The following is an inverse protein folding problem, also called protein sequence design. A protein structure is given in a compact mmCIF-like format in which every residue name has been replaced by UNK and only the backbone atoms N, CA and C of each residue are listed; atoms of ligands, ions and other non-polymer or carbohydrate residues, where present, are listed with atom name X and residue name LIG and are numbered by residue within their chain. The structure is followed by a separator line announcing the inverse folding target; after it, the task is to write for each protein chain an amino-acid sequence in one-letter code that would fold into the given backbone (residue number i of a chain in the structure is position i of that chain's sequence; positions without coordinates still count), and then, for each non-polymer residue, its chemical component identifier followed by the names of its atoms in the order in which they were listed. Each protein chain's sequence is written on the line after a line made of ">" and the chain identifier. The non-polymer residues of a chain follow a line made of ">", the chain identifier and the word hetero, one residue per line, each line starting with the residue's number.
data_IF_431227914696
#
_entry.id   IF_431227914696
#
_cell.length_a   1.000
_cell.length_b   1.000
_cell.length_c   1.000
_cell.angle_alpha   90.00
_cell.angle_beta   90.00
_cell.angle_gamma   90.00
#
_symmetry.space_group_name_H-M   'P 1'
#
loop_
_entity.id
_entity.type
_entity.pdbx_description
1 polymer ?
#
# COMPACT_ATOMS: atom_id res chain seq x y z
N UNK A 1 -15.28 -7.54 -17.83
CA UNK A 1 -14.06 -7.83 -16.93
C UNK A 1 -14.16 -9.47 -18.02
N UNK A 2 -13.12 -9.90 -18.39
CA UNK A 2 -12.56 -11.15 -19.03
C UNK A 2 -11.83 -12.00 -17.95
N UNK A 3 -11.81 -13.05 -17.46
CA UNK A 3 -11.22 -13.94 -16.59
C UNK A 3 -10.38 -15.10 -17.53
N UNK A 4 -9.32 -15.48 -17.47
CA UNK A 4 -8.76 -16.59 -17.67
C UNK A 4 -8.35 -17.23 -16.19
N UNK A 5 -8.12 -18.87 -16.12
CA UNK A 5 -7.91 -19.23 -15.28
C UNK A 5 -6.46 -19.89 -15.41
N UNK A 6 -5.48 -20.03 -14.66
CA UNK A 6 -4.24 -20.84 -14.47
C UNK A 6 -3.31 -21.49 -13.77
N UNK A 7 -2.98 -22.55 -13.93
CA UNK A 7 -2.28 -23.46 -12.87
C UNK A 7 -1.35 -23.11 -12.09
N UNK A 8 -0.40 -23.90 -11.47
CA UNK A 8 0.29 -23.03 -10.57
C UNK A 8 1.85 -23.06 -11.20
N UNK A 9 1.74 -23.47 -12.81
CA UNK A 9 3.03 -23.28 -13.55
C UNK A 9 2.51 -22.28 -14.57
N UNK A 10 1.64 -21.32 -14.16
CA UNK A 10 1.22 -20.31 -14.96
C UNK A 10 0.80 -20.44 -16.67
N UNK A 11 0.28 -21.90 -16.68
CA UNK A 11 -0.50 -22.40 -17.93
C UNK A 11 -1.75 -22.13 -17.85
N UNK A 12 -2.48 -21.73 -18.98
CA UNK A 12 -3.42 -20.87 -19.09
C UNK A 12 -4.73 -22.46 -19.42
N UNK A 13 -5.10 -23.00 -18.43
CA UNK A 13 -6.14 -24.28 -17.92
C UNK A 13 -7.50 -24.17 -18.64
N UNK A 14 -8.31 -22.71 -18.21
CA UNK A 14 -9.48 -22.68 -18.58
C UNK A 14 -9.76 -21.19 -18.96
N UNK A 15 -10.53 -20.99 -19.94
CA UNK A 15 -11.16 -19.30 -20.07
C UNK A 15 -12.52 -19.06 -19.41
N UNK A 16 -12.42 -18.36 -18.60
CA UNK A 16 -13.68 -18.11 -17.97
C UNK A 16 -14.72 -17.18 -18.47
N UNK A 17 -13.80 -16.37 -19.01
CA UNK A 17 -14.09 -14.96 -19.82
C UNK A 17 -15.20 -14.12 -18.65
N UNK A 18 -16.45 -13.92 -19.61
CA UNK A 18 -17.47 -13.47 -18.08
C UNK A 18 -18.42 -14.01 -17.95
N UNK A 19 -18.06 -15.20 -17.99
CA UNK A 19 -19.33 -16.48 -17.59
C UNK A 19 -19.07 -16.63 -16.27
N UNK A 20 -19.12 -15.48 -15.15
CA UNK A 20 -19.43 -15.97 -13.96
C UNK A 20 -20.13 -15.37 -13.15
N UNK A 21 -20.46 -15.23 -11.71
CA UNK A 21 -21.93 -15.20 -11.08
C UNK A 21 -21.32 -14.07 -10.25
N UNK A 22 -20.72 -13.72 -9.55
CA UNK A 22 -19.76 -12.22 -9.34
C UNK A 22 -18.47 -12.59 -9.02
N UNK A 23 -17.53 -11.38 -8.92
CA UNK A 23 -16.33 -10.99 -9.36
C UNK A 23 -16.15 -10.26 -8.24
N UNK A 24 -15.35 -10.24 -7.10
CA UNK A 24 -14.59 -8.97 -6.94
C UNK A 24 -13.20 -8.90 -6.96
N UNK A 25 -12.47 -8.23 -7.97
CA UNK A 25 -11.44 -7.97 -8.49
C UNK A 25 -10.30 -6.26 -7.48
N UNK A 26 -10.08 -6.35 -6.64
CA UNK A 26 -9.22 -5.31 -6.35
C UNK A 26 -7.14 -5.48 -6.18
N UNK A 27 -6.94 -4.58 -6.21
CA UNK A 27 -5.53 -3.81 -6.39
C UNK A 27 -5.56 -2.76 -5.42
N UNK A 28 -4.13 -2.84 -4.54
CA UNK A 28 -3.38 -1.74 -3.84
C UNK A 28 -1.84 -1.68 -4.24
N UNK A 29 -2.03 -0.18 -3.65
CA UNK A 29 -0.69 0.44 -3.62
C UNK A 29 0.05 -0.42 -2.33
N UNK A 30 1.24 -0.82 -2.83
CA UNK A 30 2.48 -1.03 -1.85
C UNK A 30 1.57 -2.04 -0.70
N UNK A 31 -0.04 -2.57 -0.78
CA UNK A 31 -0.59 -3.49 0.17
C UNK A 31 -0.92 -4.74 -0.68
N UNK A 32 -1.38 -5.90 -0.07
CA UNK A 32 -2.03 -7.09 -0.97
C UNK A 32 -3.57 -6.59 -0.70
N UNK A 33 -4.25 -6.90 -1.46
CA UNK A 33 -5.96 -6.69 -1.74
C UNK A 33 -6.41 -8.04 -2.00
N UNK A 34 -7.97 -8.14 -1.55
CA UNK A 34 -8.84 -9.20 -1.97
C UNK A 34 -9.30 -9.97 -2.85
N UNK A 35 -9.55 -10.52 -3.35
CA UNK A 35 -9.99 -11.37 -4.66
C UNK A 35 -11.07 -12.57 -4.21
N UNK A 36 -12.28 -12.67 -5.15
CA UNK A 36 -13.50 -13.18 -4.61
C UNK A 36 -13.50 -13.52 -5.89
N UNK A 37 -14.00 -14.67 -6.35
CA UNK A 37 -14.79 -15.53 -7.95
C UNK A 37 -15.68 -16.27 -7.50
N UNK A 38 -16.89 -16.32 -7.98
CA UNK A 38 -17.74 -17.06 -8.00
C UNK A 38 -18.66 -17.63 -9.35
N UNK A 39 -18.52 -18.98 -9.41
CA UNK A 39 -18.82 -19.52 -10.84
C UNK A 39 -19.65 -20.59 -10.31
N UNK A 40 -20.88 -20.62 -11.66
CA UNK A 40 -21.56 -21.63 -11.51
C UNK A 40 -20.41 -23.06 -11.42
N UNK A 41 -21.26 -24.28 -10.80
CA UNK A 41 -20.18 -25.31 -10.44
C UNK A 41 -20.73 -26.64 -11.59
N UNK A 42 -19.58 -26.85 -12.29
CA UNK A 42 -19.06 -27.58 -13.63
C UNK A 42 -18.47 -28.80 -13.02
N UNK A 43 -18.68 -29.87 -13.48
CA UNK A 43 -17.31 -30.85 -13.58
C UNK A 43 -15.86 -30.38 -13.88
N UNK A 44 -15.74 -29.53 -14.55
CA UNK A 44 -14.55 -28.96 -15.30
C UNK A 44 -14.00 -27.88 -14.27
N UNK A 45 -14.79 -27.37 -13.78
CA UNK A 45 -14.26 -25.88 -12.79
C UNK A 45 -14.07 -26.40 -11.10
N UNK A 46 -14.83 -27.41 -10.81
CA UNK A 46 -14.70 -28.60 -9.93
C UNK A 46 -13.65 -29.45 -9.89
N UNK A 47 -12.31 -29.46 -11.02
CA UNK A 47 -11.34 -29.90 -10.89
C UNK A 47 -10.06 -28.90 -11.00
N UNK A 48 -10.54 -27.66 -11.75
CA UNK A 48 -9.29 -26.61 -12.36
C UNK A 48 -9.19 -25.62 -11.27
N UNK A 49 -10.43 -25.40 -10.57
CA UNK A 49 -10.67 -24.18 -9.41
C UNK A 49 -9.87 -24.85 -8.25
N UNK A 50 -8.50 -24.48 -7.82
CA UNK A 50 -7.73 -25.30 -7.01
C UNK A 50 -6.85 -24.02 -5.96
N UNK A 51 -6.76 -24.16 -4.65
CA UNK A 51 -5.84 -23.49 -4.16
C UNK A 51 -4.31 -23.31 -4.91
N UNK A 52 -3.86 -22.18 -4.96
CA UNK A 52 -2.47 -21.78 -5.56
C UNK A 52 -2.62 -21.87 -7.22
N UNK A 53 -3.37 -22.13 -7.75
CA UNK A 53 -3.88 -21.35 -9.46
C UNK A 53 -4.29 -19.84 -9.48
N UNK A 54 -4.22 -19.32 -10.34
CA UNK A 54 -4.00 -18.11 -10.53
C UNK A 54 -5.11 -17.70 -11.24
N UNK A 55 -5.73 -16.41 -11.48
CA UNK A 55 -6.84 -15.55 -12.26
C UNK A 55 -6.41 -14.58 -13.07
N UNK A 56 -6.26 -14.39 -13.92
CA UNK A 56 -5.76 -12.93 -14.84
C UNK A 56 -6.92 -12.92 -15.72
N UNK A 57 -6.83 -11.26 -16.16
CA UNK A 57 -7.67 -10.50 -16.44
C UNK A 57 -6.88 -10.31 -18.05
N UNK A 58 -7.70 -9.87 -18.75
CA UNK A 58 -7.12 -9.63 -20.18
C UNK A 58 -6.92 -8.41 -20.23
N UNK A 59 -7.29 -7.40 -19.69
CA UNK A 59 -7.10 -5.95 -19.83
C UNK A 59 -6.22 -5.41 -18.84
N UNK A 60 -5.72 -6.53 -17.98
CA UNK A 60 -4.80 -6.30 -16.82
C UNK A 60 -3.55 -7.05 -16.40
N UNK A 61 -2.43 -6.47 -16.09
CA UNK A 61 -1.12 -7.74 -16.10
C UNK A 61 -1.59 -8.40 -14.88
N UNK A 62 -1.94 -7.77 -13.90
CA UNK A 62 -1.93 -8.77 -12.28
C UNK A 62 -2.61 -10.16 -12.76
N UNK A 63 -1.98 -10.55 -11.42
CA UNK A 63 -2.56 -11.82 -11.26
C UNK A 63 -3.27 -12.16 -9.98
N UNK A 64 -4.41 -12.76 -9.75
CA UNK A 64 -4.66 -13.12 -8.21
C UNK A 64 -4.19 -14.71 -8.10
N UNK A 65 -3.57 -14.81 -6.84
CA UNK A 65 -3.85 -16.33 -6.55
C UNK A 65 -4.76 -16.84 -5.58
N UNK A 66 -5.18 -18.03 -5.81
CA UNK A 66 -6.59 -18.83 -5.29
C UNK A 66 -6.13 -19.13 -3.84
N UNK A 67 -6.45 -18.71 -2.62
CA UNK A 67 -6.30 -19.02 -1.26
C UNK A 67 -6.76 -20.10 -0.67
N UNK A 68 -8.58 -19.55 -1.01
CA UNK A 68 -9.37 -20.90 -0.69
C UNK A 68 -10.69 -21.27 -1.59
N UNK A 69 -11.11 -22.58 -1.61
CA UNK A 69 -12.42 -22.78 -2.36
C UNK A 69 -13.08 -23.38 -1.61
N UNK A 70 -13.96 -22.76 -1.79
CA UNK A 70 -15.45 -23.24 -0.95
C UNK A 70 -16.54 -23.95 -2.56
N UNK A 71 -17.13 -25.18 -2.45
CA UNK A 71 -18.31 -25.20 -3.04
C UNK A 71 -19.05 -25.62 -2.20
N UNK A 72 -20.30 -25.03 -2.77
CA UNK A 72 -21.55 -25.17 -1.82
C UNK A 72 -23.03 -24.39 -2.95
N UNK A 73 -24.31 -25.02 -2.63
CA UNK A 73 -24.95 -24.43 -3.30
C UNK A 73 -25.50 -24.60 -4.97
N UNK A 74 -24.89 -25.32 -5.61
CA UNK A 74 -23.93 -25.34 -6.79
C UNK A 74 -23.48 -24.13 -7.34
N UNK A 75 -22.77 -23.56 -6.70
CA UNK A 75 -21.53 -22.70 -7.27
C UNK A 75 -20.09 -23.10 -5.93
N UNK A 76 -19.33 -22.27 -6.85
CA UNK A 76 -17.83 -22.92 -6.44
C UNK A 76 -17.16 -21.00 -6.18
N UNK A 77 -17.02 -20.81 -4.96
CA UNK A 77 -16.55 -19.72 -4.45
C UNK A 77 -14.81 -19.74 -4.21
N UNK A 78 -14.08 -19.27 -4.80
CA UNK A 78 -13.02 -19.47 -4.57
C UNK A 78 -12.38 -17.86 -4.35
N UNK A 79 -11.49 -17.95 -3.12
CA UNK A 79 -10.89 -15.99 -2.90
C UNK A 79 -9.40 -16.46 -2.26
N UNK A 80 -9.01 -15.11 -2.85
CA UNK A 80 -7.74 -15.20 -2.50
C UNK A 80 -7.09 -13.47 -2.23
N UNK A 81 -5.77 -13.41 -3.16
CA UNK A 81 -4.91 -12.36 -2.69
C UNK A 81 -4.67 -11.93 -4.04
N UNK A 82 -4.26 -10.40 -4.31
CA UNK A 82 -3.00 -10.38 -5.41
C UNK A 82 -1.91 -11.48 -5.44
N UNK A 83 -1.29 -11.87 -6.49
CA UNK A 83 -0.33 -12.41 -6.52
C UNK A 83 1.22 -11.85 -5.74
N UNK A 84 1.03 -11.10 -5.50
CA UNK A 84 2.48 -10.41 -4.97
C UNK A 84 2.31 -10.81 -3.49
N UNK A 85 0.87 -11.69 -2.63
CA UNK A 85 1.13 -12.08 -1.64
C UNK A 85 1.89 -13.26 -1.06
N UNK A 86 2.04 -14.12 -2.78
CA UNK A 86 3.18 -15.22 -2.30
C UNK A 86 4.72 -14.77 -2.25
N UNK A 87 4.91 -13.70 -1.65
CA UNK A 87 6.23 -13.08 -1.51
C UNK A 87 6.38 -13.40 -0.02
N UNK A 88 5.07 -13.29 0.93
CA UNK A 88 4.83 -13.45 2.29
C UNK A 88 5.07 -14.58 3.00
N UNK A 89 5.26 -15.68 1.60
CA UNK A 89 5.62 -17.47 1.93
C UNK A 89 7.18 -17.38 1.68
N UNK A 90 7.92 -16.64 1.31
CA UNK A 90 9.44 -16.29 1.06
C UNK A 90 9.80 -15.74 2.34
N UNK A 91 10.51 -16.38 3.49
CA UNK A 91 11.07 -15.91 4.30
C UNK A 91 13.14 -15.59 4.54
N UNK A 92 13.31 -14.38 4.38
CA UNK A 92 14.80 -13.67 4.41
C UNK A 92 15.27 -13.92 5.65
N UNK A 93 16.11 -14.62 6.31
CA UNK A 93 16.97 -15.06 7.10
C UNK A 93 18.47 -13.92 7.33
N UNK A 94 18.61 -12.90 7.49
CA UNK A 94 19.57 -11.96 7.47
C UNK A 94 19.21 -10.36 7.40
N UNK A 95 20.08 -9.54 7.62
CA UNK A 95 19.79 -8.25 7.58
C UNK A 95 20.18 -7.43 6.03
N UNK A 96 19.71 -6.44 6.31
CA UNK A 96 19.32 -5.16 4.54
C UNK A 96 20.08 -3.87 5.53
N UNK A 97 21.25 -3.32 5.67
CA UNK A 97 21.68 -2.47 5.96
C UNK A 97 21.42 -1.09 5.81
N UNK A 98 21.31 -0.04 6.40
CA UNK A 98 21.01 1.17 5.81
C UNK A 98 21.69 1.72 4.55
N UNK A 99 21.28 2.65 3.86
CA UNK A 99 21.75 2.75 2.53
C UNK A 99 21.35 2.20 1.16
N UNK A 100 20.90 0.94 1.48
CA UNK A 100 20.73 0.16 0.42
C UNK A 100 19.85 0.39 -0.44
N UNK A 101 19.91 0.45 -1.68
CA UNK A 101 19.37 0.81 -2.99
C UNK A 101 17.78 -0.32 -2.80
N UNK A 102 16.69 0.13 -2.58
CA UNK A 102 15.17 -0.81 -2.36
C UNK A 102 14.41 -1.84 -3.03
N UNK A 103 15.12 -1.48 -4.42
CA UNK A 103 14.86 -2.66 -5.18
C UNK A 103 16.01 -3.90 -4.99
N UNK A 104 17.33 -2.87 -5.25
CA UNK A 104 18.68 -3.89 -5.22
C UNK A 104 18.61 -4.92 -4.29
N UNK A 105 18.07 -4.22 -2.65
CA UNK A 105 18.19 -4.86 -1.78
C UNK A 105 16.89 -5.73 -1.30
N UNK A 106 15.89 -5.79 -1.56
CA UNK A 106 15.15 -7.11 -2.00
C UNK A 106 14.96 -7.99 -2.82
N UNK A 107 15.30 -7.63 -4.20
CA UNK A 107 16.12 -8.49 -4.64
C UNK A 107 16.80 -9.53 -4.66
N UNK A 108 18.24 -9.02 -3.83
CA UNK A 108 19.36 -9.50 -3.49
C UNK A 108 18.94 -10.67 -2.03
N UNK A 109 17.66 -9.92 -1.09
CA UNK A 109 17.28 -10.88 -0.08
C UNK A 109 16.70 -12.05 -0.53
N UNK A 110 15.69 -11.48 -1.37
CA UNK A 110 15.18 -13.00 -2.53
C UNK A 110 15.82 -14.01 -2.93
N UNK A 111 16.92 -13.87 -3.61
CA UNK A 111 17.58 -14.58 -4.40
C UNK A 111 18.64 -15.04 -3.30
N UNK A 112 18.85 -14.61 -1.99
CA UNK A 112 19.48 -15.84 -0.91
C UNK A 112 18.49 -16.44 -0.21
N UNK A 113 17.01 -16.58 -0.65
CA UNK A 113 15.91 -16.89 0.00
C UNK A 113 15.67 -18.25 -0.93
N UNK A 114 14.76 -19.48 0.01
CA UNK A 114 14.21 -20.41 -1.15
C UNK A 114 13.07 -19.66 -1.83
N UNK A 115 13.54 -19.62 -3.03
CA UNK A 115 12.76 -18.99 -3.88
C UNK A 115 11.44 -19.49 -4.74
N UNK A 116 9.98 -18.74 -4.59
CA UNK A 116 8.90 -19.18 -5.19
C UNK A 116 9.16 -19.52 -6.14
N UNK A 117 7.63 -20.34 -6.61
CA UNK A 117 8.22 -20.94 -7.64
C UNK A 117 7.50 -19.84 -8.53
N UNK A 118 8.24 -19.84 -10.12
CA UNK A 118 7.69 -19.11 -10.95
C UNK A 118 7.89 -17.38 -10.42
N UNK A 119 7.89 -16.95 -9.96
CA UNK A 119 8.12 -15.24 -9.19
C UNK A 119 9.74 -15.08 -8.99
N UNK A 120 10.14 -13.68 -9.78
CA UNK A 120 11.30 -13.27 -9.96
C UNK A 120 10.71 -11.63 -9.40
N UNK A 121 11.81 -11.04 -9.29
CA UNK A 121 12.10 -9.68 -8.83
C UNK A 121 13.00 -9.16 -9.82
N UNK A 122 12.40 -8.08 -10.62
CA UNK A 122 12.82 -6.95 -11.82
C UNK A 122 13.72 -6.43 -11.46
N UNK A 123 14.86 -6.40 -12.25
CA UNK A 123 15.72 -5.29 -12.15
C UNK A 123 15.45 -3.80 -12.34
N UNK A 124 14.67 -2.75 -11.58
CA UNK A 124 14.13 -1.57 -11.30
C UNK A 124 15.12 0.23 -11.52
N UNK A 125 16.16 -0.48 -11.02
CA UNK A 125 17.61 1.00 -11.04
C UNK A 125 16.95 2.11 -10.38
N UNK A 126 16.22 2.09 -9.73
CA UNK A 126 15.49 3.38 -8.99
C UNK A 126 16.51 4.10 -8.16
N UNK A 127 17.76 3.63 -7.65
CA UNK A 127 18.36 4.06 -6.69
C UNK A 127 17.98 4.74 -5.29
N UNK A 128 16.89 5.03 -4.92
CA UNK A 128 16.29 5.18 -3.63
C UNK A 128 16.91 4.41 -2.50
N UNK A 129 17.52 4.91 -2.13
CA UNK A 129 18.16 4.39 -0.74
C UNK A 129 17.09 4.24 0.71
N UNK A 130 17.23 3.39 1.10
CA UNK A 130 16.47 2.90 2.52
C UNK A 130 17.18 3.22 3.79
N UNK A 131 16.85 3.72 4.90
CA UNK A 131 17.64 4.27 5.62
C UNK A 131 18.00 3.74 6.84
N UNK A 132 17.30 2.77 6.89
CA UNK A 132 17.07 2.01 8.16
C UNK A 132 18.00 0.77 8.11
N UNK A 133 17.72 -0.01 9.35
CA UNK A 133 18.55 -1.56 9.12
C UNK A 133 17.14 -2.32 9.41
N UNK A 134 16.81 -3.23 8.74
CA UNK A 134 16.02 -4.28 8.73
C UNK A 134 16.46 -5.54 8.96
N UNK A 135 15.88 -6.55 9.40
CA UNK A 135 16.45 -7.98 9.63
C UNK A 135 15.03 -8.83 10.02
N UNK A 136 15.44 -10.24 9.27
CA UNK A 136 14.48 -11.45 9.43
C UNK A 136 12.94 -10.97 9.12
N UNK A 137 12.90 -10.70 7.96
CA UNK A 137 11.23 -10.24 7.68
C UNK A 137 10.99 -11.83 6.47
N UNK A 138 9.59 -11.65 6.11
CA UNK A 138 9.40 -12.54 4.71
C UNK A 138 9.42 -11.23 3.78
N UNK A 139 9.90 -11.39 2.21
CA UNK A 139 10.08 -10.68 1.09
C UNK A 139 9.04 -9.83 0.93
N UNK A 140 7.60 -10.55 1.43
CA UNK A 140 6.68 -9.39 1.14
C UNK A 140 6.61 -8.02 2.19
N UNK A 141 6.98 -8.54 3.86
CA UNK A 141 7.19 -7.16 4.49
C UNK A 141 8.43 -6.75 4.42
N UNK A 142 9.24 -7.11 3.96
CA UNK A 142 10.52 -6.01 3.17
C UNK A 142 10.08 -5.07 2.01
N UNK A 143 9.44 -5.65 1.33
CA UNK A 143 8.89 -4.69 0.40
C UNK A 143 7.76 -3.16 0.95
N UNK A 144 6.99 -4.06 1.98
CA UNK A 144 5.69 -2.93 2.54
C UNK A 144 6.59 -1.93 3.61
N UNK A 145 7.22 -2.62 4.05
CA UNK A 145 8.25 -1.54 5.01
C UNK A 145 9.67 -0.75 4.31
N UNK A 146 9.82 -1.31 3.38
CA UNK A 146 11.06 -0.18 2.63
C UNK A 146 10.28 0.55 1.81
N UNK A 147 9.05 0.43 0.73
CA UNK A 147 7.91 1.06 0.01
C UNK A 147 7.69 2.68 0.68
N UNK A 148 7.05 1.66 1.81
CA UNK A 148 6.28 2.97 2.88
C UNK A 148 7.07 4.18 3.57
N UNK A 149 9.20 3.99 3.51
CA UNK A 149 9.42 4.81 3.97
C UNK A 149 9.94 5.74 2.79
N UNK A 150 10.16 4.90 2.07
CA UNK A 150 10.72 5.61 0.86
C UNK A 150 9.79 5.89 -0.75
N UNK A 151 8.08 5.57 -0.55
CA UNK A 151 7.87 6.48 -1.15
C UNK A 151 7.94 5.54 -2.70
N UNK A 152 8.28 4.72 -2.51
CA UNK A 152 8.59 3.75 -3.71
C UNK A 152 7.50 2.82 -4.01
N UNK A 153 6.95 2.41 -5.17
CA UNK A 153 5.78 1.27 -5.58
C UNK A 153 6.46 0.14 -5.99
N UNK A 154 5.66 -0.52 -5.09
CA UNK A 154 5.87 -2.25 -5.93
C UNK A 154 4.56 -3.02 -6.29
N UNK A 155 4.85 -3.59 -7.47
CA UNK A 155 3.40 -4.51 -7.94
C UNK A 155 4.05 -5.91 -8.42
N UNK A 156 3.17 -6.29 -8.67
CA UNK A 156 3.32 -7.80 -9.20
C UNK A 156 2.55 -7.84 -10.63
N UNK A 157 3.34 -8.46 -11.74
CA UNK A 157 2.62 -8.14 -13.44
C UNK A 157 3.00 -10.14 -13.41
N UNK A 158 2.13 -10.40 -14.88
CA UNK A 158 2.24 -11.54 -15.11
C UNK A 158 3.54 -11.15 -16.18
N UNK A 159 4.44 -11.74 -16.73
CA UNK A 159 5.52 -11.72 -17.89
C UNK A 159 6.05 -12.89 -18.16
N UNK A 160 4.88 -13.37 -19.56
CA UNK A 160 4.72 -14.72 -19.79
C UNK A 160 4.32 -16.01 -19.15
N UNK A 161 5.71 -16.27 -18.41
CA UNK A 161 5.12 -17.94 -17.98
C UNK A 161 5.84 -17.31 -16.33
N UNK A 162 6.02 -16.13 -15.61
CA UNK A 162 6.54 -15.64 -14.87
C UNK A 162 5.51 -14.71 -13.90
N UNK A 163 5.46 -14.74 -12.80
CA UNK A 163 4.70 -13.39 -12.14
C UNK A 163 6.48 -12.48 -11.73
N UNK A 164 6.55 -11.52 -12.49
CA UNK A 164 7.25 -10.66 -11.96
C UNK A 164 7.18 -9.35 -10.81
N UNK A 165 8.10 -8.73 -9.99
CA UNK A 165 7.61 -7.93 -9.14
C UNK A 165 8.56 -7.58 -9.37
N UNK A 166 8.06 -5.64 -9.70
CA UNK A 166 8.59 -4.26 -10.32
C UNK A 166 8.61 -3.25 -9.58
N UNK A 167 9.40 -2.82 -8.98
CA UNK A 167 9.72 -1.47 -8.02
C UNK A 167 9.69 -0.94 -8.65
N UNK A 168 9.00 1.08 -8.86
CA UNK A 168 8.50 2.43 -9.01
C UNK A 168 8.24 2.97 -8.43
N UNK A 169 8.81 4.25 -9.33
CA UNK A 169 8.41 5.27 -8.23
C UNK A 169 7.18 6.16 -9.15
N UNK A 170 6.46 6.58 -7.86
CA UNK A 170 4.81 6.97 -8.73
C UNK A 170 5.02 8.48 -8.97
N UNK A 171 3.88 8.45 -9.95
CA UNK A 171 4.25 9.65 -10.67
C UNK A 171 3.29 10.69 -9.81
N UNK A 172 3.93 12.20 -9.93
CA UNK A 172 3.23 13.15 -9.32
C UNK A 172 2.48 13.78 -10.95
N UNK A 173 1.27 13.68 -11.17
CA UNK A 173 0.66 14.06 -12.21
C UNK A 173 -0.07 15.20 -12.08
N UNK A 174 0.64 16.71 -11.90
CA UNK A 174 0.39 18.11 -11.84
C UNK A 174 -0.85 18.33 -12.89
N UNK A 175 -1.24 17.88 -14.06
CA UNK A 175 -1.79 17.93 -15.16
C UNK A 175 -3.38 17.67 -15.21
N UNK A 176 -3.67 16.67 -14.46
CA UNK A 176 -4.35 15.47 -13.93
C UNK A 176 -5.28 16.34 -13.06
N UNK A 177 -6.08 17.06 -13.53
CA UNK A 177 -6.44 17.83 -11.94
C UNK A 177 -8.39 16.98 -12.15
N UNK A 178 -8.45 16.74 -10.71
CA UNK A 178 -9.83 16.02 -10.62
C UNK A 178 -10.98 16.93 -9.85
N UNK A 179 -11.62 17.39 -10.33
CA UNK A 179 -12.85 18.81 -9.68
C UNK A 179 -14.35 18.64 -10.01
N UNK A 180 -15.14 18.87 -9.41
CA UNK A 180 -16.64 18.69 -10.15
C UNK A 180 -17.03 19.21 -10.97
N UNK A 181 -16.29 20.74 -10.72
CA UNK A 181 -16.35 21.58 -11.98
C UNK A 181 -15.89 21.19 -13.34
N UNK A 182 -14.77 19.90 -13.73
CA UNK A 182 -14.60 19.11 -14.67
C UNK A 182 -15.28 17.89 -15.23
N UNK A 183 -16.14 17.79 -13.94
CA UNK A 183 -17.25 16.53 -14.09
C UNK A 183 -16.41 15.58 -14.21
N UNK A 184 -15.55 15.10 -13.37
CA UNK A 184 -14.71 14.18 -13.24
C UNK A 184 -14.31 13.31 -12.16
N UNK A 185 -15.22 13.58 -11.12
CA UNK A 185 -15.48 13.00 -9.12
C UNK A 185 -16.96 13.45 -8.97
N UNK A 186 -17.24 12.34 -8.45
CA UNK A 186 -18.31 12.11 -7.87
C UNK A 186 -18.31 11.71 -6.64
N UNK A 187 -19.49 11.63 -5.48
CA UNK A 187 -20.00 11.91 -4.06
C UNK A 187 -18.59 12.52 -3.30
N UNK A 188 -18.25 13.23 -3.33
CA UNK A 188 -17.30 13.71 -2.19
C UNK A 188 -17.53 14.42 -1.21
N UNK A 189 -17.16 13.53 0.02
CA UNK A 189 -17.68 13.57 1.26
C UNK A 189 -16.29 14.42 1.31
N UNK A 190 -16.26 15.23 2.68
CA UNK A 190 -15.52 15.90 3.47
C UNK A 190 -15.51 16.12 4.65
N UNK A 191 -14.50 15.83 5.83
CA UNK A 191 -14.22 15.16 7.18
C UNK A 191 -13.07 16.08 7.33
N UNK A 192 -13.19 17.03 8.60
CA UNK A 192 -11.84 17.38 8.98
C UNK A 192 -12.06 17.25 10.51
N UNK A 193 -10.64 16.83 11.61
CA UNK A 193 -11.12 16.26 12.53
C UNK A 193 -9.83 16.61 13.12
N UNK A 194 -9.43 17.30 14.31
CA UNK A 194 -8.47 17.80 14.98
C UNK A 194 -8.75 16.81 16.65
N UNK A 195 -9.89 15.90 16.68
CA UNK A 195 -10.18 15.47 18.07
C UNK A 195 -8.74 14.72 18.35
N UNK A 196 -7.84 14.08 17.86
CA UNK A 196 -6.67 13.34 17.79
C UNK A 196 -5.07 13.82 17.62
N UNK A 197 -5.54 15.28 17.23
CA UNK A 197 -4.84 15.97 16.27
C UNK A 197 -3.75 16.78 17.70
N UNK A 198 -2.24 16.67 17.51
CA UNK A 198 -1.22 17.04 18.26
C UNK A 198 -0.23 18.24 17.37
N UNK A 199 0.39 18.86 18.16
CA UNK A 199 1.36 20.12 17.72
C UNK A 199 1.84 19.96 18.56
N UNK A 200 2.38 19.69 19.84
CA UNK A 200 2.98 19.85 20.38
C UNK A 200 3.53 18.16 21.59
N UNK A 201 4.99 18.14 21.47
CA UNK A 201 5.48 16.65 21.95
C UNK A 201 6.50 16.92 23.51
N UNK A 202 6.25 16.88 24.66
CA UNK A 202 6.71 16.51 25.82
C UNK A 202 7.51 15.51 25.57
N UNK A 203 8.50 15.43 25.42
CA UNK A 203 9.16 14.08 25.34
C UNK A 203 10.11 13.87 27.07
N UNK A 204 9.59 12.98 27.60
CA UNK A 204 10.03 12.37 28.95
C UNK A 204 10.98 11.06 28.80
N UNK A 205 12.21 11.74 28.97
CA UNK A 205 13.61 10.17 28.52
C UNK A 205 14.11 10.05 29.92
N UNK A 206 15.49 9.37 30.26
CA UNK A 206 15.89 8.90 31.48
C UNK A 206 15.47 9.69 32.85
N UNK A 207 15.66 8.97 33.54
CA UNK A 207 15.13 10.11 35.45
C UNK A 207 14.24 9.24 36.27
N UNK A 208 13.77 10.04 37.50
CA UNK A 208 12.39 9.56 37.90
C UNK A 208 11.37 10.58 38.10
N UNK A 209 10.02 10.73 37.92
CA UNK A 209 9.54 11.97 38.88
C UNK A 209 9.95 12.72 37.87
N UNK A 210 10.16 13.93 38.12
CA UNK A 210 10.51 15.28 38.51
C UNK A 210 11.90 15.65 37.67
N UNK A 211 12.86 14.96 37.97
CA UNK A 211 13.93 14.63 37.25
C UNK A 211 14.33 14.54 36.49
N UNK A 212 13.24 13.88 35.13
CA UNK A 212 13.45 13.22 34.58
C UNK A 212 13.53 13.86 32.92
N UNK A 213 14.93 14.10 32.21
CA UNK A 213 14.76 15.05 30.89
C UNK A 213 14.53 14.69 30.31
N UNK A 214 13.46 16.31 30.13
CA UNK A 214 12.64 16.90 29.31
C UNK A 214 13.34 17.44 27.71
N UNK A 215 12.37 17.47 26.66
CA UNK A 215 12.78 18.01 25.65
C UNK A 215 11.45 17.93 25.10
N UNK A 216 11.15 19.64 24.56
CA UNK A 216 9.76 19.92 24.20
C UNK A 216 9.64 19.78 22.86
N UNK A 217 9.04 19.51 21.77
CA UNK A 217 9.38 19.74 20.28
C UNK A 217 8.01 20.21 20.12
N UNK A 218 8.34 21.84 19.69
CA UNK A 218 7.19 22.55 19.47
C UNK A 218 6.82 22.35 18.20
N UNK A 219 5.77 22.10 17.18
CA UNK A 219 5.31 22.27 15.72
C UNK A 219 4.08 23.26 15.65
N UNK A 220 3.68 24.30 16.60
CA UNK A 220 2.73 25.06 16.57
C UNK A 220 2.35 25.65 15.88
N UNK A 221 3.72 25.94 14.72
CA UNK A 221 3.86 27.00 14.05
C UNK A 221 2.94 28.25 14.25
N UNK A 222 2.49 28.93 14.93
CA UNK A 222 1.43 29.92 15.87
C UNK A 222 0.38 29.60 15.96
N UNK A 223 -0.47 28.14 16.01
CA UNK A 223 -1.58 27.70 16.07
C UNK A 223 -1.85 27.65 17.47
N UNK A 224 -3.06 26.99 18.24
CA UNK A 224 -3.12 26.87 19.89
C UNK A 224 -2.10 25.38 20.13
N UNK A 225 -1.92 26.01 20.81
CA UNK A 225 -0.87 24.67 21.36
C UNK A 225 -1.58 23.11 21.84
N UNK A 226 -1.35 21.83 21.44
CA UNK A 226 -2.07 20.63 22.06
C UNK A 226 -0.77 19.48 22.18
N UNK A 227 -0.84 19.75 23.77
CA UNK A 227 0.39 18.94 24.04
C UNK A 227 0.22 17.00 23.58
N UNK A 228 0.92 16.69 23.74
CA UNK A 228 1.07 14.80 23.79
C UNK A 228 2.19 14.56 25.00
N UNK A 229 2.33 14.13 25.61
CA UNK A 229 2.99 13.28 26.36
C UNK A 229 3.82 12.25 25.88
N UNK A 230 4.93 12.46 25.76
CA UNK A 230 6.29 11.23 25.15
C UNK A 230 6.68 10.43 26.33
N UNK A 231 6.91 9.01 26.66
CA UNK A 231 7.58 8.08 27.49
C UNK A 231 8.45 7.83 26.62
N UNK A 232 9.81 8.17 26.60
CA UNK A 232 10.62 7.81 26.44
C UNK A 232 11.71 7.43 26.95
N UNK A 233 11.56 6.24 28.21
CA UNK A 233 12.57 5.95 29.31
C UNK A 233 13.41 4.63 28.59
N UNK A 234 12.70 4.04 27.30
CA UNK A 234 13.71 3.19 26.75
C UNK A 234 14.86 3.94 26.22
N UNK A 235 14.85 5.26 25.81
CA UNK A 235 15.92 5.72 25.38
C UNK A 235 17.11 6.60 26.70
N UNK A 236 17.99 5.52 26.42
CA UNK A 236 18.87 5.80 27.73
C UNK A 236 20.60 6.59 26.81
N UNK A 237 20.78 7.36 27.64
CA UNK A 237 21.96 8.07 27.14
C UNK A 237 23.50 6.96 27.24
N UNK A 238 23.81 7.09 25.84
CA UNK A 238 24.95 6.35 25.81
C UNK A 238 26.22 6.25 26.73
N UNK A 239 27.57 5.65 26.66
CA UNK A 239 28.44 6.18 27.43
C UNK A 239 29.35 7.42 26.11
N UNK A 240 29.93 8.18 26.75
CA UNK A 240 30.23 9.09 25.82
C UNK A 240 29.39 10.47 25.14
N UNK A 241 28.04 10.01 25.36
CA UNK A 241 26.90 10.75 24.14
C UNK A 241 26.88 12.09 25.32
N UNK A 242 26.81 12.88 24.43
CA UNK A 242 26.60 14.42 24.44
C UNK A 242 25.27 15.12 25.01
N UNK A 243 24.83 15.77 25.79
CA UNK A 243 23.62 16.13 25.88
C UNK A 243 22.67 16.32 24.60
N UNK A 244 23.50 17.18 23.88
CA UNK A 244 22.65 17.19 22.71
C UNK A 244 22.28 16.44 21.77
N UNK A 245 23.38 15.24 21.97
CA UNK A 245 22.94 13.97 20.92
C UNK A 245 22.11 13.32 21.30
N UNK A 246 22.11 13.05 22.88
CA UNK A 246 20.77 12.50 23.82
C UNK A 246 19.63 13.35 23.63
N UNK A 247 19.51 14.52 23.71
CA UNK A 247 18.57 15.52 22.94
C UNK A 247 17.82 15.31 21.85
N UNK A 248 18.90 15.21 20.86
CA UNK A 248 18.24 14.80 19.49
C UNK A 248 17.72 13.82 19.41
N UNK A 249 18.12 13.19 19.61
CA UNK A 249 17.31 11.31 19.73
C UNK A 249 16.05 11.55 20.39
N UNK A 250 15.51 11.78 21.63
CA UNK A 250 14.19 12.12 22.01
C UNK A 250 13.53 13.30 21.49
N UNK A 251 13.75 14.52 20.35
CA UNK A 251 13.29 15.07 20.08
C UNK A 251 12.88 14.32 18.41
N UNK A 252 13.65 13.38 18.13
CA UNK A 252 13.38 12.66 17.32
C UNK A 252 12.44 12.19 17.40
N UNK A 253 12.38 10.93 18.60
CA UNK A 253 11.29 10.29 19.12
C UNK A 253 9.50 11.26 18.94
N UNK A 254 10.12 12.76 19.74
CA UNK A 254 9.03 13.61 19.67
C UNK A 254 7.95 14.01 18.44
N UNK A 255 8.89 14.29 17.15
CA UNK A 255 8.55 14.21 16.18
C UNK A 255 8.00 12.76 15.59
N UNK A 256 8.37 11.79 15.55
CA UNK A 256 7.77 10.45 15.34
C UNK A 256 6.59 10.28 15.85
N UNK A 257 6.26 10.88 17.13
CA UNK A 257 5.04 10.42 17.92
C UNK A 257 4.17 11.10 17.42
N UNK A 258 4.30 12.84 16.84
CA UNK A 258 3.53 13.43 16.46
C UNK A 258 3.04 13.58 15.12
N UNK A 259 3.73 12.83 14.33
CA UNK A 259 3.17 12.20 13.46
C UNK A 259 2.12 11.23 13.57
N UNK A 260 2.01 10.27 14.01
CA UNK A 260 1.00 9.70 14.60
C UNK A 260 -0.35 10.42 14.78
N UNK A 261 -0.29 11.81 15.16
CA UNK A 261 -1.50 12.42 15.54
C UNK A 261 -1.61 13.32 14.96
N UNK A 262 -1.35 13.09 13.59
CA UNK A 262 -1.64 14.74 12.55
C UNK A 262 -3.30 14.73 12.59
N UNK A 263 -3.64 16.17 12.45
CA UNK A 263 -4.55 16.40 11.41
C UNK A 263 -5.72 15.61 11.01
N UNK A 264 -7.04 14.63 11.36
CA UNK A 264 -7.33 14.13 9.83
C UNK A 264 -7.81 14.71 9.01
N UNK A 265 -8.22 14.89 8.09
CA UNK A 265 -8.33 14.98 6.75
C UNK A 265 -8.79 13.97 6.04
N UNK A 266 -10.22 13.75 5.81
CA UNK A 266 -10.92 12.49 5.06
C UNK A 266 -11.11 13.08 4.01
N UNK A 267 -10.70 12.55 2.56
CA UNK A 267 -11.82 13.12 1.27
C UNK A 267 -11.89 11.44 1.09
N UNK A 268 -13.64 11.62 1.13
CA UNK A 268 -13.70 10.41 -0.20
C UNK A 268 -14.42 11.10 -0.97
N UNK A 269 -13.52 10.49 -2.33
CA UNK A 269 -14.16 11.07 -3.84
C UNK A 269 -13.79 9.96 -4.60
N UNK A 270 -14.57 9.28 -5.38
CA UNK A 270 -14.45 8.86 -6.86
C UNK A 270 -14.18 9.43 -7.60
N UNK A 271 -13.02 9.33 -8.21
CA UNK A 271 -12.73 9.81 -9.71
C UNK A 271 -13.40 8.72 -10.37
N UNK A 272 -13.63 9.15 -11.77
CA UNK A 272 -14.44 8.41 -13.06
C UNK A 272 -13.58 7.57 -13.45
N UNK A 273 -13.72 6.27 -12.82
CA UNK A 273 -12.75 5.13 -13.24
C UNK A 273 -11.95 4.64 -14.64
N UNK A 274 -12.69 5.61 -16.00
CA UNK A 274 -12.67 5.45 -16.79
C UNK A 274 -10.95 6.07 -17.73
N UNK A 275 -10.50 7.03 -16.55
CA UNK A 275 -9.06 7.33 -16.59
C UNK A 275 -8.03 6.55 -16.23
N UNK A 276 -8.31 5.34 -14.91
CA UNK A 276 -7.18 4.36 -14.53
C UNK A 276 -6.74 3.58 -15.20
N UNK A 277 -5.63 3.39 -15.34
CA UNK A 277 -4.52 2.69 -15.96
C UNK A 277 -4.26 3.22 -17.57
N UNK A 278 -4.47 4.04 -18.09
CA UNK A 278 -4.57 5.19 -19.08
C UNK A 278 -3.77 6.72 -18.41
N UNK A 279 -4.30 7.24 -18.10
CA UNK A 279 -4.02 8.43 -17.79
C UNK A 279 -3.49 8.66 -16.07
N UNK A 280 -3.68 7.70 -15.10
CA UNK A 280 -2.94 7.45 -13.54
C UNK A 280 -3.39 5.88 -13.51
N UNK A 281 -2.01 5.37 -12.28
CA UNK A 281 -2.37 4.00 -11.63
C UNK A 281 -2.41 4.39 -10.35
N UNK A 282 -2.27 2.91 -9.88
CA UNK A 282 -1.55 2.90 -7.97
C UNK A 282 -0.87 3.52 -7.62
N UNK A 283 -0.66 4.44 -6.64
CA UNK A 283 1.00 5.13 -6.52
C UNK A 283 0.72 6.28 -6.95
N UNK A 284 -0.02 6.89 -8.31
CA UNK A 284 0.29 8.24 -8.67
C UNK A 284 -0.43 9.23 -7.74
N UNK A 285 -0.43 10.87 -8.16
CA UNK A 285 -0.60 11.46 -7.05
C UNK A 285 -1.37 12.35 -8.02
N UNK A 286 -2.68 12.75 -7.61
CA UNK A 286 -3.77 13.34 -8.12
C UNK A 286 -3.93 14.70 -7.49
N UNK A 287 -4.13 15.71 -8.14
CA UNK A 287 -4.57 16.89 -7.71
C UNK A 287 -5.71 17.02 -8.09
N UNK A 288 -6.55 17.32 -6.58
CA UNK A 288 -7.86 17.44 -6.52
C UNK A 288 -7.88 19.02 -6.10
N UNK A 289 -9.07 20.10 -6.54
CA UNK A 289 -9.60 20.97 -6.54
C UNK A 289 -11.58 20.30 -6.18
N UNK A 290 -11.33 21.61 -4.49
CA UNK A 290 -12.15 21.34 -3.94
C UNK A 290 -12.87 22.90 -3.81
N UNK A 291 -13.37 23.72 -4.95
CA UNK A 291 -13.51 24.90 -4.94
C UNK A 291 -14.70 25.46 -3.95
N UNK A 292 -15.53 24.40 -3.50
CA UNK A 292 -16.44 24.77 -2.47
C UNK A 292 -15.73 24.99 -1.36
N UNK A 293 -14.50 24.38 -0.64
CA UNK A 293 -13.99 24.54 0.40
C UNK A 293 -12.85 25.42 0.66
N UNK A 294 -12.34 26.01 -1.03
CA UNK A 294 -11.07 26.56 -1.06
C UNK A 294 -9.72 25.98 -1.20
N UNK A 295 -10.12 24.78 -1.34
CA UNK A 295 -8.91 23.95 -1.34
C UNK A 295 -8.49 23.13 -2.55
N UNK A 296 -7.45 22.93 -2.11
CA UNK A 296 -6.46 22.18 -3.59
C UNK A 296 -5.95 20.84 -2.34
N UNK A 297 -5.73 19.71 -2.88
CA UNK A 297 -5.66 18.60 -2.38
C UNK A 297 -4.24 17.82 -3.55
N UNK A 298 -3.55 17.42 -2.81
CA UNK A 298 -2.51 16.23 -3.46
C UNK A 298 -3.21 14.64 -2.88
N UNK A 299 -3.59 13.47 -3.46
CA UNK A 299 -4.36 12.56 -3.29
C UNK A 299 -3.76 11.27 -3.91
N UNK A 300 -3.11 10.36 -3.14
CA UNK A 300 -2.52 9.48 -3.74
C UNK A 300 -3.72 8.19 -3.85
N UNK A 301 -3.11 7.80 -4.70
CA UNK A 301 -4.57 6.44 -5.66
C UNK A 301 -4.07 5.14 -4.79
N UNK A 302 -4.41 4.58 -4.00
CA UNK A 302 -4.36 3.29 -2.84
C UNK A 302 -4.64 2.28 -3.49
N UNK A 303 -6.06 2.17 -3.93
CA UNK A 303 -6.40 0.70 -4.43
C UNK A 303 -7.37 1.17 -5.86
N UNK A 304 -7.70 0.15 -6.43
CA UNK A 304 -8.59 0.03 -7.49
C UNK A 304 -9.37 -1.27 -7.24
N UNK A 305 -10.89 -1.17 -7.17
CA UNK A 305 -11.52 -2.51 -6.63
C UNK A 305 -12.90 -2.34 -7.67
N UNK A 306 -12.98 -3.57 -8.21
CA UNK A 306 -13.92 -3.31 -9.53
C UNK A 306 -14.78 -4.61 -9.39
N UNK A 307 -16.11 -4.84 -8.75
CA UNK A 307 -17.23 -5.72 -8.88
C UNK A 307 -18.14 -5.72 -9.96
N UNK A 308 -18.23 -6.77 -10.29
CA UNK A 308 -18.89 -7.52 -11.24
C UNK A 308 -20.10 -8.29 -10.80
N UNK A 309 -21.13 -8.32 -11.20
CA UNK A 309 -22.27 -9.22 -10.90
C UNK A 309 -22.97 -9.34 -12.19
N UNK A 310 -23.42 -10.46 -12.54
CA UNK A 310 -24.51 -10.39 -13.94
C UNK A 310 -23.91 -9.20 -14.99
N UNK A 311 -24.44 -8.66 -15.29
CA UNK A 311 -24.26 -7.26 -16.60
C UNK A 311 -24.21 -5.84 -15.52
N UNK A 312 -23.61 -5.98 -14.48
CA UNK A 312 -23.19 -4.83 -13.49
C UNK A 312 -21.68 -4.90 -13.20
N UNK A 313 -21.34 -3.44 -13.73
CA UNK A 313 -19.50 -3.74 -13.13
C UNK A 313 -19.75 -2.40 -12.36
N UNK A 314 -19.52 -2.61 -11.04
CA UNK A 314 -18.77 -0.88 -10.36
C UNK A 314 -17.71 -0.65 -10.31
N UNK A 315 -16.79 0.28 -10.43
CA UNK A 315 -15.55 0.31 -10.12
C UNK A 315 -15.41 1.41 -9.23
N UNK A 316 -14.44 1.06 -8.05
CA UNK A 316 -14.01 2.18 -6.91
C UNK A 316 -12.71 2.50 -7.34
N UNK A 317 -12.39 3.87 -7.48
CA UNK A 317 -10.71 4.05 -6.92
C UNK A 317 -11.14 4.61 -5.22
N UNK A 318 -9.87 4.04 -4.42
CA UNK A 318 -9.55 5.06 -3.55
C UNK A 318 -8.74 5.78 -2.86
N UNK A 319 -8.18 6.47 -2.69
CA UNK A 319 -7.08 7.60 -2.45
C UNK A 319 -6.84 7.24 -0.99
N UNK A 320 -5.73 7.59 -0.96
CA UNK A 320 -5.03 7.80 1.03
C UNK A 320 -4.27 8.63 0.62
N UNK A 321 -2.93 9.68 2.01
CA UNK A 321 -2.19 10.06 2.54
C UNK A 321 -2.49 11.31 1.40
N UNK A 322 -3.40 12.20 1.74
CA UNK A 322 -3.65 13.21 1.54
C UNK A 322 -2.86 14.44 1.66
N UNK A 323 -2.38 15.26 1.19
CA UNK A 323 -1.58 16.72 1.49
C UNK A 323 -2.49 17.67 0.74
N UNK A 324 -2.59 18.39 2.09
CA UNK A 324 -3.51 19.85 1.69
C UNK A 324 -2.65 20.83 1.58
N UNK A 325 -3.10 21.83 0.68
CA UNK A 325 -2.49 23.55 0.26
C UNK A 325 -4.03 24.56 0.51
N UNK A 326 -4.02 24.84 1.62
CA UNK A 326 -4.73 26.15 1.93
C UNK A 326 -4.27 27.33 1.22
N UNK A 327 -4.97 27.44 0.56
CA UNK A 327 -5.01 29.35 -0.27
C UNK A 327 -5.43 29.89 1.00
#
# INVERSE_FOLDING_TARGET
>A
MNLNLYDHDLNRIATIGNRFVSCLWSEGYNTTQDFCLELVETEEYKRKVRPDCYVGRTDRPTLMVIKSVVVRGGHIIATGKEAKRVMYDVAFVGTISSGSPVDTAVKNAYNKSNQYHKLTIADSDLGVAYNYQISHKSILELCEIMAQDTDVGFRSVRDDDQISVEFYQPALNPNLIISREIGNISNVEFSESVENYKNNAIVLGEGEGADRVRVDVDRTDGAERRDLIVDAKDIRREDGETESEYNARLTARGVGKLLEHTQTLNTAFLPYAVDFGKRYDLGDILTVRLPDYGMTLQARVSRFTQKAQGNSTETTIEVGKITVNRR
#
